data_IF_169801590360
#
_entry.id   IF_169801590360
#
_cell.length_a   1.000
_cell.length_b   1.000
_cell.length_c   1.000
_cell.angle_alpha   90.00
_cell.angle_beta   90.00
_cell.angle_gamma   90.00
#
_symmetry.space_group_name_H-M   'P 1'
#
loop_
_entity.id
_entity.type
_entity.pdbx_description
1 polymer ?
#
# COMPACT_ATOMS: atom_id res chain seq x y z
N UNK A 1 15.21 11.29 0.42
CA UNK A 1 14.07 10.65 -0.17
C UNK A 1 12.68 11.72 0.07
N UNK A 2 12.27 11.57 1.38
CA UNK A 2 11.24 12.81 1.64
C UNK A 2 11.16 14.14 0.85
N UNK A 3 12.08 14.44 1.09
CA UNK A 3 12.51 15.74 -0.10
C UNK A 3 12.09 15.49 -1.62
N UNK A 4 11.83 14.35 -2.54
CA UNK A 4 11.05 14.60 -3.55
C UNK A 4 9.99 13.44 -3.61
N UNK A 5 9.09 13.13 -3.06
CA UNK A 5 7.71 12.76 -2.68
C UNK A 5 7.06 12.95 -1.80
N UNK A 6 5.78 12.87 -2.09
CA UNK A 6 4.93 13.83 -1.35
C UNK A 6 4.65 12.74 0.28
N UNK A 7 4.26 13.06 1.50
CA UNK A 7 4.15 12.59 2.56
C UNK A 7 4.01 10.66 2.70
N UNK A 8 2.96 10.63 1.60
CA UNK A 8 2.83 9.07 1.50
C UNK A 8 3.87 8.23 0.83
N UNK A 9 4.62 8.82 0.45
CA UNK A 9 6.21 8.53 -0.23
C UNK A 9 5.59 7.34 -1.63
N UNK A 10 4.43 7.94 -2.22
CA UNK A 10 4.25 7.20 -3.34
C UNK A 10 4.42 7.30 -4.00
N UNK A 11 5.28 6.35 -5.19
CA UNK A 11 6.23 6.46 -6.08
C UNK A 11 5.23 5.57 -7.55
N UNK A 12 4.55 6.53 -7.60
CA UNK A 12 3.68 5.99 -8.78
C UNK A 12 2.76 7.56 -9.06
N UNK A 13 1.84 7.75 -10.24
CA UNK A 13 1.45 8.71 -10.35
C UNK A 13 0.47 9.46 -9.50
N UNK A 14 -0.27 10.43 -9.64
CA UNK A 14 -0.64 11.07 -8.47
C UNK A 14 -2.45 11.72 -9.37
N UNK A 15 -3.76 12.04 -8.51
CA UNK A 15 -4.00 12.03 -9.08
C UNK A 15 -4.67 13.71 -8.87
N UNK A 16 -4.51 14.86 -9.89
CA UNK A 16 -5.02 16.23 -9.96
C UNK A 16 -5.96 16.57 -10.61
N UNK A 17 -7.08 16.22 -10.21
CA UNK A 17 -8.68 16.73 -10.99
C UNK A 17 -8.67 18.44 -11.75
N UNK A 18 -8.03 18.96 -10.86
CA UNK A 18 -8.16 20.24 -11.11
C UNK A 18 -6.34 20.91 -11.64
N UNK A 19 -6.01 20.45 -11.17
CA UNK A 19 -4.65 21.18 -11.33
C UNK A 19 -3.82 21.64 -10.51
N UNK A 20 -4.87 21.94 -9.34
CA UNK A 20 -4.32 23.00 -7.97
C UNK A 20 -4.15 22.16 -7.18
N UNK A 21 -4.35 20.75 -6.92
CA UNK A 21 -3.86 19.95 -5.82
C UNK A 21 -2.77 20.10 -5.70
N UNK A 22 -2.58 20.28 -4.20
CA UNK A 22 -0.58 19.36 -3.85
C UNK A 22 -0.31 18.32 -4.03
N UNK A 23 0.94 18.04 -4.07
CA UNK A 23 1.30 16.42 -3.87
C UNK A 23 0.48 15.94 -3.02
N UNK A 24 0.71 16.08 -1.87
CA UNK A 24 -0.37 15.59 -0.70
C UNK A 24 -1.45 15.10 -0.94
N UNK A 25 -2.27 16.25 -1.21
CA UNK A 25 -3.87 15.88 -1.73
C UNK A 25 -3.99 14.97 -3.08
N UNK A 26 -2.94 15.17 -3.94
CA UNK A 26 -2.99 14.37 -4.61
C UNK A 26 -2.70 12.71 -4.66
N UNK A 27 -1.78 12.28 -3.87
CA UNK A 27 -1.55 11.37 -3.26
C UNK A 27 -2.65 10.88 -2.76
N UNK A 28 -3.38 11.69 -2.11
CA UNK A 28 -4.61 10.99 -0.89
C UNK A 28 -5.88 10.86 -2.24
N UNK A 29 -6.32 11.16 -3.23
CA UNK A 29 -6.53 11.47 -4.07
C UNK A 29 -6.85 10.54 -5.20
N UNK A 30 -5.69 9.90 -5.27
CA UNK A 30 -5.33 8.88 -6.22
C UNK A 30 -5.46 7.03 -5.05
N UNK A 31 -4.79 7.35 -4.16
CA UNK A 31 -5.11 5.90 -3.76
C UNK A 31 -6.79 5.86 -2.83
N UNK A 32 -7.26 6.96 -2.56
CA UNK A 32 -8.93 6.53 -2.86
C UNK A 32 -9.18 6.22 -3.82
N UNK A 33 -9.13 6.84 -5.22
CA UNK A 33 -9.52 6.31 -6.49
C UNK A 33 -9.02 5.16 -6.60
N UNK A 34 -8.22 4.19 -6.04
CA UNK A 34 -7.50 2.86 -5.91
C UNK A 34 -9.32 2.28 -5.34
N UNK A 35 -9.31 2.71 -3.60
CA UNK A 35 -10.31 1.60 -2.82
C UNK A 35 -11.80 1.87 -3.83
N UNK A 36 -11.80 2.80 -4.38
CA UNK A 36 -12.99 3.16 -5.33
C UNK A 36 -13.60 2.57 -6.34
N UNK A 37 -12.15 2.37 -7.62
CA UNK A 37 -12.10 1.20 -8.44
C UNK A 37 -12.12 0.07 -8.66
N UNK A 38 -11.10 -0.58 -7.28
CA UNK A 38 -11.24 -1.61 -7.01
C UNK A 38 -12.46 -2.23 -5.89
N UNK A 39 -13.31 -1.51 -5.60
CA UNK A 39 -14.27 -1.90 -4.17
C UNK A 39 -13.84 -1.90 -3.37
N UNK A 40 -12.89 -1.44 -2.88
CA UNK A 40 -12.11 -2.53 -1.10
C UNK A 40 -13.13 -1.84 -0.40
N UNK A 41 -12.66 -1.71 0.78
CA UNK A 41 -13.64 -2.43 1.99
C UNK A 41 -13.14 -2.83 3.09
N UNK A 42 -13.74 -2.56 4.50
CA UNK A 42 -13.15 -3.18 5.60
C UNK A 42 -13.67 -4.75 5.74
N UNK A 43 -12.63 -5.14 6.70
CA UNK A 43 -12.73 -6.83 6.83
C UNK A 43 -12.78 -8.11 5.86
N UNK A 44 -11.85 -7.37 4.90
CA UNK A 44 -11.22 -8.20 3.31
C UNK A 44 -9.91 -8.85 3.31
N UNK A 45 -9.49 -9.59 2.76
CA UNK A 45 -8.09 -9.74 2.66
C UNK A 45 -7.36 -8.91 1.23
N UNK A 46 -6.13 -8.42 1.73
CA UNK A 46 -5.83 -7.48 0.18
C UNK A 46 -4.19 -7.82 0.57
N UNK A 47 -4.12 -7.90 -0.79
CA UNK A 47 -2.58 -8.13 -1.31
C UNK A 47 -2.22 -6.73 -2.22
N UNK A 48 -1.01 -6.49 -1.81
CA UNK A 48 -0.61 -5.02 -2.54
C UNK A 48 1.09 -5.43 -2.75
N UNK A 49 0.92 -5.97 -4.32
CA UNK A 49 2.04 -6.31 -4.99
C UNK A 49 2.95 -5.45 -5.22
N UNK A 50 4.06 -5.30 -4.93
CA UNK A 50 5.31 -4.77 -5.69
C UNK A 50 5.16 -3.10 -4.65
N UNK A 51 4.78 -2.74 -3.27
CA UNK A 51 4.47 -2.38 -2.42
C UNK A 51 5.18 -0.76 -2.26
N UNK A 52 6.37 -1.30 -2.92
CA UNK A 52 7.33 0.27 -2.65
C UNK A 52 7.63 0.74 -1.13
N UNK A 53 7.28 1.91 -0.64
CA UNK A 53 7.76 2.46 0.33
C UNK A 53 6.10 2.59 1.40
N UNK A 54 5.38 1.57 0.80
CA UNK A 54 4.23 0.77 1.41
C UNK A 54 2.98 2.37 1.23
N UNK A 55 3.13 3.04 0.82
CA UNK A 55 1.69 4.27 0.70
C UNK A 55 0.67 3.67 -0.09
N UNK A 56 0.27 2.88 -0.21
CA UNK A 56 -1.40 1.89 -0.81
C UNK A 56 -1.29 1.43 0.59
N UNK A 57 -0.57 0.45 1.00
CA UNK A 57 -0.08 -0.44 2.20
C UNK A 57 -0.58 -0.10 3.74
N UNK A 58 -0.06 0.71 3.73
CA UNK A 58 -0.07 1.82 5.26
C UNK A 58 -1.10 2.77 5.07
N UNK A 59 -2.50 3.14 3.72
CA UNK A 59 -3.07 4.22 3.70
C UNK A 59 -4.47 2.97 4.28
N UNK A 60 -4.37 1.66 3.39
CA UNK A 60 -5.26 0.72 3.72
C UNK A 60 -5.50 0.15 4.90
N UNK A 61 -4.16 -0.05 5.74
CA UNK A 61 -4.12 -0.66 7.02
C UNK A 61 -4.94 0.36 8.26
N UNK A 62 -4.53 2.05 7.81
CA UNK A 62 -5.36 2.84 8.36
C UNK A 62 -7.11 3.51 8.43
N UNK A 63 -7.23 3.19 6.84
CA UNK A 63 -8.57 3.39 6.71
C UNK A 63 -9.48 2.39 6.84
N UNK A 64 -9.31 1.01 6.38
CA UNK A 64 -9.93 -0.52 7.31
C UNK A 64 -9.11 -1.26 8.43
N UNK A 65 -9.48 -0.89 9.37
CA UNK A 65 -8.75 -2.06 10.78
C UNK A 65 -9.39 -2.74 10.48
N UNK A 66 -10.02 -3.72 10.41
CA UNK A 66 -10.81 -4.97 9.99
C UNK A 66 -10.06 -5.60 8.93
N UNK A 67 -9.76 -5.19 7.63
CA UNK A 67 -8.98 -5.57 6.35
C UNK A 67 -7.44 -6.50 6.75
N UNK A 68 -6.92 -7.35 6.16
CA UNK A 68 -6.12 -8.06 6.49
C UNK A 68 -5.52 -7.57 5.48
N UNK A 69 -4.16 -6.56 5.56
CA UNK A 69 -3.03 -6.35 4.59
C UNK A 69 -1.83 -7.08 4.09
N UNK A 70 -1.68 -7.95 3.19
CA UNK A 70 -0.35 -8.36 3.05
C UNK A 70 0.14 -7.56 2.21
N UNK A 71 1.48 -7.33 1.97
CA UNK A 71 2.39 -6.36 1.10
C UNK A 71 3.54 -6.99 0.91
N UNK A 72 3.72 -7.01 -0.49
CA UNK A 72 4.96 -7.92 -1.23
C UNK A 72 6.10 -6.39 -1.59
N UNK A 73 7.33 -6.75 -1.38
CA UNK A 73 8.62 -5.59 -2.03
C UNK A 73 9.32 -6.77 -1.89
N UNK A 74 10.29 -6.65 -2.51
CA UNK A 74 11.36 -7.23 -3.32
C UNK A 74 12.91 -6.79 -2.07
N UNK A 75 12.23 -5.66 -1.17
CA UNK A 75 13.42 -4.66 -0.44
C UNK A 75 13.23 -4.55 0.98
N UNK A 76 14.20 -4.69 1.72
CA UNK A 76 14.29 -5.38 2.78
C UNK A 76 14.23 -3.98 3.43
N UNK A 77 15.12 -2.98 3.02
CA UNK A 77 14.50 -1.36 3.34
C UNK A 77 13.49 -0.65 3.67
N UNK A 78 12.39 -0.78 2.20
CA UNK A 78 11.24 -0.91 2.24
C UNK A 78 10.23 -1.46 3.49
N UNK A 79 11.01 -2.50 3.54
CA UNK A 79 9.58 -3.37 4.73
C UNK A 79 10.63 -2.95 5.88
N UNK A 80 11.51 -2.66 6.03
CA UNK A 80 11.62 -2.20 7.73
C UNK A 80 10.98 -0.18 7.63
N UNK A 81 10.83 0.14 6.90
CA UNK A 81 10.48 1.34 6.47
C UNK A 81 8.94 0.91 7.09
N UNK A 82 8.30 0.27 6.61
CA UNK A 82 6.80 0.07 6.84
C UNK A 82 6.21 -0.43 8.26
N UNK A 83 7.03 -1.62 8.11
CA UNK A 83 7.46 -1.96 9.66
C UNK A 83 7.19 -0.67 10.89
N UNK A 84 7.99 -0.03 10.57
CA UNK A 84 8.38 0.91 11.98
C UNK A 84 7.39 2.28 11.67
N UNK A 85 6.35 2.61 10.67
CA UNK A 85 5.47 3.63 10.22
C UNK A 85 4.37 2.08 11.35
N UNK A 86 4.24 1.47 10.76
CA UNK A 86 3.15 0.34 11.32
C UNK A 86 2.66 0.44 12.80
N UNK A 87 4.49 -0.03 12.97
CA UNK A 87 4.32 -0.06 14.81
C UNK A 87 4.23 1.32 15.61
N UNK A 88 4.87 2.59 14.81
CA UNK A 88 4.48 4.24 15.26
C UNK A 88 2.96 4.26 15.47
N UNK A 89 2.10 3.58 14.14
CA UNK A 89 0.99 4.15 14.41
C UNK A 89 -0.09 3.46 15.10
N UNK A 90 0.39 2.21 15.43
CA UNK A 90 -0.25 1.03 16.36
C UNK A 90 -1.21 -0.24 15.19
N UNK A 91 -0.95 -0.36 13.95
CA UNK A 91 -1.63 -0.90 13.04
C UNK A 91 -0.82 -2.39 13.39
N UNK A 92 -2.01 -3.43 13.84
CA UNK A 92 -1.61 -4.73 13.63
C UNK A 92 -2.53 -5.53 12.67
N UNK A 93 -2.79 -4.95 11.22
CA UNK A 93 -3.56 -5.43 10.79
C UNK A 93 -2.63 -5.19 9.42
N UNK A 94 -1.49 -5.00 9.36
CA UNK A 94 -0.74 -5.26 7.87
C UNK A 94 0.58 -5.98 8.34
N UNK A 95 0.68 -6.95 7.40
CA UNK A 95 1.85 -7.72 7.19
C UNK A 95 3.02 -7.71 6.17
N UNK A 96 3.86 -7.26 6.70
CA UNK A 96 5.08 -6.92 5.34
C UNK A 96 6.18 -8.00 4.86
N UNK A 97 5.86 -8.56 3.62
CA UNK A 97 7.00 -9.50 2.82
C UNK A 97 7.69 -8.96 2.18
N UNK A 98 9.08 -9.29 2.78
CA UNK A 98 10.49 -9.27 1.00
C UNK A 98 10.44 -11.03 0.42
N UNK A 99 10.41 -10.30 -0.69
CA UNK A 99 10.14 -11.22 -1.88
C UNK A 99 10.44 -10.66 -3.15
N UNK A 100 10.71 -11.24 -4.60
CA UNK A 100 10.47 -11.14 -5.75
C UNK A 100 9.47 -12.06 -6.53
N UNK A 101 8.50 -11.19 -6.98
CA UNK A 101 6.81 -11.13 -7.32
C UNK A 101 7.49 -12.20 -8.61
N UNK A 102 8.11 -12.63 -9.12
CA UNK A 102 8.75 -13.20 -10.06
C UNK A 102 8.75 -14.69 -10.11
N UNK A 103 8.86 -15.02 -8.42
CA UNK A 103 9.54 -16.17 -8.59
C UNK A 103 8.71 -16.58 -6.56
N UNK A 104 8.23 -15.74 -6.16
CA UNK A 104 7.42 -15.58 -4.69
C UNK A 104 6.39 -16.51 -4.81
N UNK A 105 6.14 -17.69 -4.74
CA UNK A 105 5.18 -18.38 -4.14
C UNK A 105 4.75 -18.26 -2.89
N UNK A 106 3.20 -17.60 -2.95
CA UNK A 106 2.36 -17.81 -1.46
C UNK A 106 1.98 -19.50 -1.25
N UNK A 107 1.88 -19.66 0.08
CA UNK A 107 0.92 -21.13 0.39
C UNK A 107 -0.42 -21.35 -0.22
N UNK A 108 -0.68 -22.73 -0.61
CA UNK A 108 -1.78 -22.89 -1.39
C UNK A 108 -2.75 -22.81 -0.93
N UNK A 109 -2.65 -22.27 0.54
CA UNK A 109 -3.74 -21.79 1.51
C UNK A 109 -4.04 -20.43 0.87
N UNK A 110 -3.16 -19.65 1.03
CA UNK A 110 -3.35 -18.42 0.78
C UNK A 110 -4.05 -17.67 -0.41
N UNK A 111 -5.43 -16.79 0.24
CA UNK A 111 -6.15 -16.08 -0.32
C UNK A 111 -6.28 -14.54 -0.08
N UNK A 112 -6.90 -14.18 -1.21
CA UNK A 112 -6.88 -12.36 -1.16
C UNK A 112 -8.02 -12.34 -1.67
N UNK A 113 -9.46 -11.39 -1.40
CA UNK A 113 -10.97 -10.96 -1.72
C UNK A 113 -10.17 -9.83 -2.96
N UNK A 114 -8.84 -9.04 -2.33
CA UNK A 114 -8.23 -8.45 -3.90
C UNK A 114 -6.76 -8.02 -3.66
N UNK A 115 -6.02 -7.81 -4.91
CA UNK A 115 -4.75 -7.86 -5.64
C UNK A 115 -4.22 -6.73 -6.07
N UNK A 116 -3.72 -5.99 -5.61
CA UNK A 116 -3.34 -4.72 -6.29
C UNK A 116 -2.25 -4.49 -7.06
N UNK A 117 -1.59 -4.24 -7.88
CA UNK A 117 -0.52 -3.83 -8.62
C UNK A 117 -0.47 -2.48 -9.29
N UNK A 118 -0.06 -1.86 -8.60
CA UNK A 118 0.28 -0.20 -9.21
C UNK A 118 1.50 0.16 -9.31
N UNK A 119 1.86 -0.02 -10.70
CA UNK A 119 3.05 0.26 -11.56
C UNK A 119 3.73 -0.34 -10.88
N UNK A 120 4.14 -1.47 -10.92
CA UNK A 120 5.20 -2.12 -10.72
C UNK A 120 6.30 -2.72 -11.35
#
# INVERSE_FOLDING_TARGET
MKLCVGPRMKYSSCLYPTGKETIAQAEELMLESYCEKAKLCDAIDILDLGCGWGSLSLFLAEKYPNARITALSNSTTQKAHIDGVAKDKGFTNLTVITGDVNVYEFEESAKFDRILSIEV
#
